data_IF_054012718384
#
_entry.id   IF_054012718384
#
_cell.length_a   1.000
_cell.length_b   1.000
_cell.length_c   1.000
_cell.angle_alpha   90.00
_cell.angle_beta   90.00
_cell.angle_gamma   90.00
#
_symmetry.space_group_name_H-M   'P 1'
#
loop_
_entity.id
_entity.type
_entity.pdbx_description
1 polymer ?
#
# COMPACT_ATOMS: atom_id res chain seq x y z
N UNK A 1 0.41 -8.62 8.68
CA UNK A 1 -0.65 -9.70 8.75
C UNK A 1 -0.75 -9.41 7.17
N UNK A 2 -0.68 -10.92 6.49
CA UNK A 2 -1.30 -10.75 4.84
C UNK A 2 -2.65 -11.05 5.15
N UNK A 3 -3.26 -10.11 3.71
CA UNK A 3 -4.93 -10.25 3.43
C UNK A 3 -5.20 -11.15 3.89
N UNK A 4 -4.97 -12.40 3.85
CA UNK A 4 -5.80 -13.77 3.90
C UNK A 4 -5.96 -14.33 4.96
N UNK A 5 -5.46 -13.68 6.18
CA UNK A 5 -5.20 -14.19 7.73
C UNK A 5 -6.86 -13.18 8.16
N UNK A 6 -6.91 -11.93 8.22
CA UNK A 6 -8.08 -10.75 8.36
C UNK A 6 -9.20 -11.46 7.28
N UNK A 7 -9.46 -12.15 6.08
CA UNK A 7 -10.07 -12.94 5.29
C UNK A 7 -10.93 -14.00 5.85
N UNK A 8 -9.72 -14.71 6.20
CA UNK A 8 -10.27 -16.14 6.98
C UNK A 8 -11.02 -15.86 8.37
N UNK A 9 -10.63 -14.54 8.95
CA UNK A 9 -10.96 -14.31 10.50
C UNK A 9 -12.82 -13.75 10.17
N UNK A 10 -12.92 -13.31 9.04
CA UNK A 10 -13.68 -12.45 8.71
C UNK A 10 -14.98 -12.80 8.29
N UNK A 11 -14.56 -13.75 6.84
CA UNK A 11 -15.50 -14.63 6.46
C UNK A 11 -16.18 -16.00 7.22
N UNK A 12 -14.80 -16.97 7.58
CA UNK A 12 -15.01 -18.46 7.77
C UNK A 12 -15.33 -18.75 9.09
N UNK A 13 -14.56 -17.87 10.08
CA UNK A 13 -14.51 -18.36 11.86
C UNK A 13 -16.05 -17.62 12.31
N UNK A 14 -17.11 -18.46 12.50
CA UNK A 14 -18.35 -18.19 13.22
C UNK A 14 -17.85 -17.45 14.36
N UNK A 15 -17.27 -18.31 15.44
CA UNK A 15 -16.68 -17.26 16.56
C UNK A 15 -16.46 -15.93 16.81
N UNK A 16 -15.98 -15.18 15.68
CA UNK A 16 -15.79 -13.83 15.55
C UNK A 16 -17.40 -13.06 14.99
N UNK A 17 -18.33 -13.91 14.97
CA UNK A 17 -19.85 -13.29 14.52
C UNK A 17 -20.25 -13.17 16.43
N UNK A 18 -21.17 -12.34 16.21
CA UNK A 18 -22.18 -12.03 17.30
C UNK A 18 -23.53 -12.84 17.09
N UNK A 19 -24.50 -12.66 18.19
CA UNK A 19 -25.69 -13.76 18.19
C UNK A 19 -26.48 -12.86 16.74
N UNK A 20 -26.28 -11.66 16.70
CA UNK A 20 -27.36 -11.02 15.55
C UNK A 20 -26.70 -11.19 14.06
N UNK A 21 -25.50 -12.32 13.77
CA UNK A 21 -24.57 -12.33 12.64
C UNK A 21 -23.56 -11.02 12.45
N UNK A 22 -23.53 -10.45 12.99
CA UNK A 22 -22.48 -8.60 12.53
C UNK A 22 -21.08 -9.58 13.39
N UNK A 23 -19.99 -8.78 12.71
CA UNK A 23 -18.89 -8.92 13.11
C UNK A 23 -18.91 -8.38 14.40
N UNK A 24 -17.85 -9.20 15.47
CA UNK A 24 -17.40 -8.83 16.89
C UNK A 24 -15.97 -8.24 16.76
N UNK A 25 -16.63 -6.88 16.21
CA UNK A 25 -14.79 -6.47 16.45
C UNK A 25 -13.83 -5.92 17.29
N UNK A 26 -14.68 -5.90 18.47
CA UNK A 26 -14.19 -6.19 20.14
C UNK A 26 -12.84 -7.77 20.40
N UNK A 27 -13.44 -8.45 19.77
CA UNK A 27 -13.14 -9.97 19.99
C UNK A 27 -11.69 -10.00 18.73
N UNK A 28 -12.19 -9.01 17.52
CA UNK A 28 -10.93 -9.46 16.54
C UNK A 28 -9.77 -8.68 17.12
N UNK A 29 -10.47 -7.79 17.19
CA UNK A 29 -8.64 -5.97 17.86
C UNK A 29 -8.04 -6.84 18.85
N UNK A 30 -8.67 -7.33 20.04
CA UNK A 30 -8.20 -8.21 21.54
C UNK A 30 -7.57 -9.72 20.41
N UNK A 31 -7.99 -10.45 19.66
CA UNK A 31 -7.37 -11.67 19.18
C UNK A 31 -5.93 -11.06 18.55
N UNK A 32 -5.97 -9.86 17.41
CA UNK A 32 -5.16 -9.48 16.78
C UNK A 32 -4.52 -8.46 17.32
N UNK A 33 -4.40 -7.82 18.25
CA UNK A 33 -3.50 -6.70 19.20
C UNK A 33 -3.79 -5.83 18.49
N UNK A 34 -4.74 -4.89 18.15
CA UNK A 34 -4.66 -4.02 17.42
C UNK A 34 -5.85 -2.88 17.42
N UNK A 35 -5.65 -1.58 17.10
CA UNK A 35 -6.37 -0.57 17.40
C UNK A 35 -7.84 -0.87 16.21
N UNK A 36 -8.93 -0.59 16.84
CA UNK A 36 -10.55 -0.37 16.34
C UNK A 36 -10.50 0.24 15.06
N UNK A 37 -10.15 0.93 15.16
CA UNK A 37 -9.64 2.02 13.71
C UNK A 37 -8.87 1.00 12.61
N UNK A 38 -8.35 0.56 12.74
CA UNK A 38 -7.37 -0.31 11.89
C UNK A 38 -8.13 -1.59 11.34
N UNK A 39 -8.64 -2.00 12.15
CA UNK A 39 -9.50 -3.19 11.66
C UNK A 39 -11.24 -2.58 11.25
N UNK A 40 -11.54 -1.45 11.34
CA UNK A 40 -12.26 -1.40 10.95
C UNK A 40 -12.17 -0.49 9.43
N UNK A 41 -11.10 -0.06 8.85
CA UNK A 41 -10.68 1.03 8.24
C UNK A 41 -10.36 -1.35 6.52
N UNK A 42 -9.99 -1.71 7.42
CA UNK A 42 -9.14 -3.08 6.91
C UNK A 42 -10.99 -4.04 6.36
N UNK A 43 -11.45 -3.76 7.24
CA UNK A 43 -12.77 -4.57 6.75
C UNK A 43 -13.61 -3.90 6.14
N UNK A 44 -13.71 -2.04 5.82
CA UNK A 44 -14.01 -1.44 4.56
C UNK A 44 -13.31 -1.74 3.77
N UNK A 45 -11.72 -1.78 3.70
CA UNK A 45 -11.36 -2.03 2.22
C UNK A 45 -11.68 -3.09 1.97
N UNK A 46 -11.91 -4.16 2.41
CA UNK A 46 -11.62 -6.11 1.94
C UNK A 46 -13.05 -5.63 1.41
N UNK A 47 -14.39 -5.62 1.94
CA UNK A 47 -15.70 -5.23 1.86
C UNK A 47 -16.25 -4.19 0.37
N UNK A 48 -15.81 -3.38 0.10
CA UNK A 48 -15.06 -2.63 -1.21
C UNK A 48 -13.97 -2.86 -2.09
N UNK A 49 -13.20 -3.71 -2.08
CA UNK A 49 -12.38 -4.94 -3.24
C UNK A 49 -13.76 -5.10 -4.15
N UNK A 50 -13.55 -4.16 -4.86
CA UNK A 50 -13.68 -4.73 -6.39
C UNK A 50 -12.68 -5.93 -6.77
N UNK A 51 -13.19 -6.65 -7.45
CA UNK A 51 -12.30 -7.84 -8.12
C UNK A 51 -10.75 -7.06 -8.43
N UNK A 52 -9.80 -7.27 -8.17
CA UNK A 52 -8.37 -6.89 -8.33
C UNK A 52 -8.36 -6.64 -9.77
N UNK A 53 -8.94 -5.63 -10.31
CA UNK A 53 -8.67 -4.91 -11.78
C UNK A 53 -6.86 -4.28 -12.12
N UNK A 54 -6.16 -4.61 -12.78
CA UNK A 54 -4.80 -4.26 -13.18
C UNK A 54 -4.93 -2.70 -13.47
N UNK A 55 -5.87 -2.50 -14.60
CA UNK A 55 -6.19 -1.29 -14.98
C UNK A 55 -6.63 -0.48 -14.26
N UNK A 56 -7.73 -0.62 -13.07
CA UNK A 56 -7.76 0.09 -12.27
C UNK A 56 -7.03 0.53 -11.07
N UNK A 57 -6.15 -0.37 -11.02
CA UNK A 57 -4.65 -0.17 -10.39
C UNK A 57 -4.00 1.21 -11.08
N UNK A 58 -3.44 0.92 -12.18
CA UNK A 58 -2.49 1.87 -13.07
C UNK A 58 -3.57 2.94 -12.94
N UNK A 59 -4.54 3.15 -13.80
CA UNK A 59 -5.76 4.23 -14.10
C UNK A 59 -5.52 5.37 -12.29
N UNK A 60 -5.77 4.73 -11.31
CA UNK A 60 -5.74 5.04 -9.50
C UNK A 60 -3.90 5.59 -9.07
N UNK A 61 -2.97 5.06 -9.96
CA UNK A 61 -1.54 5.47 -9.41
C UNK A 61 -1.38 6.78 -10.31
N UNK A 62 -1.38 6.90 -11.50
CA UNK A 62 -1.57 8.02 -12.32
C UNK A 62 -2.65 8.92 -11.66
N UNK A 63 -3.66 9.12 -11.63
CA UNK A 63 -4.16 9.67 -10.90
C UNK A 63 -3.87 10.84 -9.50
N UNK A 64 -3.41 9.66 -8.56
CA UNK A 64 -2.47 10.04 -7.42
C UNK A 64 -1.42 10.67 -7.56
N UNK A 65 -0.78 10.09 -9.12
CA UNK A 65 0.49 10.41 -9.51
C UNK A 65 0.46 12.57 -9.74
N UNK A 66 -0.75 12.45 -10.55
CA UNK A 66 -0.46 14.03 -10.94
C UNK A 66 -0.88 14.55 -9.92
N UNK A 67 -1.90 14.40 -8.73
CA UNK A 67 -2.28 14.99 -7.63
C UNK A 67 -1.05 15.57 -6.62
N UNK A 68 -0.32 14.68 -6.66
CA UNK A 68 0.24 14.81 -6.08
C UNK A 68 2.14 15.71 -6.16
N UNK A 69 1.88 16.67 -5.15
CA UNK A 69 2.63 18.16 -5.54
C UNK A 69 4.13 17.63 -5.21
N UNK A 70 5.06 16.97 -5.57
CA UNK A 70 6.42 16.87 -5.29
C UNK A 70 6.97 18.02 -5.30
N UNK A 71 7.01 18.61 -4.25
CA UNK A 71 8.22 19.91 -4.16
C UNK A 71 9.54 19.99 -4.69
N UNK A 72 10.37 18.52 -4.42
CA UNK A 72 11.57 18.48 -5.31
C UNK A 72 11.82 18.83 -6.88
N UNK A 73 11.90 20.10 -6.90
CA UNK A 73 12.12 20.94 -8.31
C UNK A 73 13.73 20.46 -8.14
N UNK A 74 14.18 19.27 -9.02
CA UNK A 74 15.93 18.93 -9.34
C UNK A 74 15.87 19.74 -10.46
N UNK A 75 17.54 20.66 -9.98
CA UNK A 75 17.93 20.95 -11.42
C UNK A 75 18.17 20.39 -12.41
N UNK A 76 18.30 20.61 -13.93
CA UNK A 76 18.35 19.58 -15.30
C UNK A 76 19.30 18.80 -15.00
N UNK A 77 20.80 19.25 -14.50
CA UNK A 77 21.94 18.21 -14.32
C UNK A 77 21.37 16.87 -13.48
N UNK A 78 20.90 17.19 -12.55
CA UNK A 78 20.41 15.99 -11.46
C UNK A 78 19.99 15.79 -12.78
N UNK A 79 18.79 15.90 -13.20
CA UNK A 79 18.00 15.01 -13.45
C UNK A 79 18.27 13.91 -14.62
N UNK A 80 19.28 15.03 -15.74
CA UNK A 80 20.50 14.26 -16.88
C UNK A 80 20.93 13.08 -16.00
N UNK A 81 21.67 13.50 -14.68
CA UNK A 81 22.47 12.23 -14.16
C UNK A 81 21.80 11.34 -13.66
N UNK A 82 20.43 11.17 -13.50
CA UNK A 82 19.42 10.65 -13.28
C UNK A 82 18.94 9.50 -14.22
N UNK A 83 18.60 10.39 -15.60
CA UNK A 83 18.44 9.69 -16.72
C UNK A 83 19.13 8.40 -17.07
N UNK A 84 20.52 8.86 -17.20
CA UNK A 84 22.11 7.93 -17.74
C UNK A 84 21.93 7.29 -16.64
N UNK A 85 22.50 7.37 -15.47
CA UNK A 85 22.43 6.13 -14.47
C UNK A 85 21.27 5.23 -14.41
N UNK A 86 20.11 5.91 -14.32
CA UNK A 86 19.27 4.36 -14.12
C UNK A 86 19.30 4.06 -15.52
N UNK A 87 19.11 4.57 -17.02
CA UNK A 87 18.40 3.98 -18.03
C UNK A 87 19.66 3.72 -18.85
N UNK A 88 20.56 3.94 -19.21
CA UNK A 88 21.80 3.76 -19.62
C UNK A 88 22.73 2.92 -18.43
N UNK A 89 23.00 2.99 -17.10
CA UNK A 89 23.58 2.07 -16.85
C UNK A 89 23.13 1.29 -15.91
N UNK A 90 21.97 1.52 -15.84
CA UNK A 90 21.14 0.69 -15.13
C UNK A 90 21.49 0.61 -13.41
N UNK A 91 22.32 1.42 -12.84
CA UNK A 91 22.47 1.09 -11.80
C UNK A 91 21.18 0.47 -10.79
N UNK A 92 21.55 -0.22 -9.93
CA UNK A 92 20.89 -0.50 -8.44
C UNK A 92 20.04 0.50 -7.91
N UNK A 93 19.08 0.28 -7.27
CA UNK A 93 18.89 1.60 -6.23
C UNK A 93 19.99 1.87 -5.26
N UNK A 94 20.82 1.33 -5.00
CA UNK A 94 21.95 1.05 -3.79
C UNK A 94 23.09 1.81 -4.96
N UNK A 95 23.25 1.57 -5.80
CA UNK A 95 24.38 1.86 -6.71
C UNK A 95 23.77 3.64 -6.62
N UNK A 96 22.85 3.86 -7.49
CA UNK A 96 22.75 4.79 -7.70
C UNK A 96 22.71 6.28 -6.82
N UNK A 97 22.16 5.72 -5.35
CA UNK A 97 21.99 6.60 -4.16
C UNK A 97 23.80 6.77 -3.64
N UNK A 98 24.41 5.81 -3.66
CA UNK A 98 26.16 5.84 -3.58
C UNK A 98 26.50 7.21 -4.27
N UNK A 99 26.76 6.58 -5.46
CA UNK A 99 27.02 7.67 -6.37
C UNK A 99 26.63 9.13 -6.78
N UNK A 100 24.93 9.22 -6.14
CA UNK A 100 24.49 10.41 -6.06
C UNK A 100 25.29 11.14 -5.43
N UNK A 101 25.64 10.36 -3.82
CA UNK A 101 26.48 11.41 -2.80
C UNK A 101 27.62 11.28 -2.82
N UNK A 102 28.54 10.53 -3.84
CA UNK A 102 30.10 10.65 -4.22
C UNK A 102 30.48 11.55 -4.84
N UNK A 103 29.83 12.72 -4.24
CA UNK A 103 30.61 14.05 -5.03
C UNK A 103 31.79 13.95 -4.63
#
# INVERSE_FOLDING_TARGET
MDKVKLEQLLLLLKIFLKKNGKQNISVITKCLNRHRSIILREIKNFKNIDEYSAYKSDKMYYKKRKNNNKRCKFMEEQINFMKIRLNKYRDSPREFIYRYFLK
#
